data_IF_530847200623
#
_entry.id   IF_530847200623
#
_cell.length_a   1.000
_cell.length_b   1.000
_cell.length_c   1.000
_cell.angle_alpha   90.00
_cell.angle_beta   90.00
_cell.angle_gamma   90.00
#
_symmetry.space_group_name_H-M   'P 1'
#
loop_
_entity.id
_entity.type
_entity.pdbx_description
1 polymer ?
#
# COMPACT_ATOMS: atom_id res chain seq x y z
N UNK A 1 -16.41 -10.65 -27.31
CA UNK A 1 -16.12 -10.34 -26.14
C UNK A 1 -15.48 -9.23 -26.51
N UNK A 2 -15.78 -7.99 -25.85
CA UNK A 2 -15.27 -6.56 -26.05
C UNK A 2 -14.19 -6.43 -25.48
N UNK A 3 -13.27 -5.31 -25.55
CA UNK A 3 -11.91 -5.08 -24.94
C UNK A 3 -12.46 -5.07 -23.55
N UNK A 4 -13.55 -4.32 -22.78
CA UNK A 4 -14.01 -3.51 -21.67
C UNK A 4 -14.00 -5.35 -20.72
N UNK A 5 -14.69 -6.18 -21.56
CA UNK A 5 -15.32 -7.31 -20.79
C UNK A 5 -14.05 -8.23 -20.47
N UNK A 6 -13.33 -8.38 -21.72
CA UNK A 6 -11.50 -8.74 -21.51
C UNK A 6 -11.01 -8.29 -20.84
N UNK A 7 -10.65 -7.02 -20.67
CA UNK A 7 -9.67 -6.70 -19.39
C UNK A 7 -10.49 -6.49 -17.88
N UNK A 8 -11.68 -6.45 -17.85
CA UNK A 8 -12.05 -6.66 -16.44
C UNK A 8 -12.39 -8.03 -16.10
N UNK A 9 -12.45 -8.79 -17.10
CA UNK A 9 -12.02 -10.34 -16.46
C UNK A 9 -11.07 -10.70 -15.86
N UNK A 10 -9.55 -10.00 -16.74
CA UNK A 10 -8.32 -10.44 -16.13
C UNK A 10 -8.04 -9.81 -15.09
N UNK A 11 -8.68 -8.34 -14.79
CA UNK A 11 -8.59 -7.69 -13.28
C UNK A 11 -8.79 -8.91 -11.92
N UNK A 12 -10.25 -9.11 -12.84
CA UNK A 12 -10.99 -10.27 -11.47
C UNK A 12 -9.82 -11.34 -11.26
N UNK A 13 -9.64 -11.86 -12.02
CA UNK A 13 -8.46 -13.08 -11.72
C UNK A 13 -7.17 -12.34 -11.63
N UNK A 14 -6.69 -11.44 -11.86
CA UNK A 14 -5.24 -10.77 -10.75
C UNK A 14 -5.92 -11.09 -9.31
N UNK A 15 -6.77 -10.09 -9.66
CA UNK A 15 -7.70 -9.56 -8.02
C UNK A 15 -7.74 -11.34 -6.88
N UNK A 16 -7.88 -12.37 -7.58
CA UNK A 16 -8.05 -14.08 -7.21
C UNK A 16 -6.62 -13.99 -7.30
N UNK A 17 -5.86 -14.34 -8.05
CA UNK A 17 -4.42 -14.62 -7.10
C UNK A 17 -3.89 -13.79 -6.34
N UNK A 18 -3.87 -12.81 -6.19
CA UNK A 18 -3.64 -11.97 -5.31
C UNK A 18 -4.17 -12.12 -3.93
N UNK A 19 -5.15 -12.35 -3.63
CA UNK A 19 -5.69 -12.68 -2.94
C UNK A 19 -5.27 -13.72 -1.98
N UNK A 20 -5.15 -14.85 -3.32
CA UNK A 20 -4.39 -16.34 -2.09
C UNK A 20 -2.62 -15.71 -2.30
N UNK A 21 -2.15 -14.82 -2.60
CA UNK A 21 -0.96 -14.62 -2.47
C UNK A 21 -0.23 -13.49 -1.45
N UNK A 22 -1.05 -12.57 -1.26
CA UNK A 22 -1.05 -11.71 -0.45
C UNK A 22 -2.34 -11.13 0.38
N UNK A 23 -2.09 -11.51 2.01
CA UNK A 23 -2.79 -11.92 3.08
C UNK A 23 -3.61 -10.06 3.25
N UNK A 24 -2.61 -9.53 2.57
CA UNK A 24 -3.30 -8.28 3.39
C UNK A 24 -4.10 -8.15 2.16
N UNK A 25 -4.35 -8.59 0.90
CA UNK A 25 -5.29 -8.14 -0.16
C UNK A 25 -6.92 -8.57 0.35
N UNK A 26 -7.82 -7.28 -0.19
CA UNK A 26 -9.07 -7.91 -0.14
C UNK A 26 -10.00 -7.98 -1.51
N UNK A 27 -10.72 -8.78 -2.16
CA UNK A 27 -11.86 -7.99 -3.39
C UNK A 27 -13.07 -8.57 -2.78
N UNK A 28 -14.04 -8.02 -3.38
CA UNK A 28 -15.46 -8.60 -4.11
C UNK A 28 -16.03 -8.56 -5.37
N UNK A 29 -16.18 -9.72 -5.55
CA UNK A 29 -16.91 -10.21 -6.89
C UNK A 29 -18.33 -10.35 -6.74
N UNK A 30 -19.51 -9.74 -7.34
CA UNK A 30 -20.87 -9.99 -7.25
C UNK A 30 -21.24 -10.96 -8.76
N UNK A 31 -22.87 -11.71 -8.36
CA UNK A 31 -22.85 -12.44 -9.25
C UNK A 31 -23.51 -12.20 -10.66
N UNK A 32 -22.61 -11.51 -12.03
CA UNK A 32 -23.51 -10.82 -12.91
C UNK A 32 -24.61 -10.53 -13.40
N UNK A 33 -25.00 -9.12 -13.77
CA UNK A 33 -26.39 -8.99 -14.25
C UNK A 33 -26.49 -9.07 -15.80
N UNK A 34 -27.56 -9.53 -16.21
CA UNK A 34 -27.97 -9.81 -17.33
C UNK A 34 -28.40 -8.42 -18.03
N UNK A 35 -27.99 -8.08 -19.57
CA UNK A 35 -28.45 -6.77 -20.13
C UNK A 35 -29.98 -6.35 -20.06
N UNK A 36 -31.05 -7.66 -19.81
CA UNK A 36 -32.28 -7.37 -20.03
C UNK A 36 -32.17 -6.43 -18.11
N UNK A 37 -31.92 -6.99 -17.53
CA UNK A 37 -32.11 -6.54 -16.40
C UNK A 37 -31.19 -5.12 -15.84
N UNK A 38 -30.63 -4.69 -16.73
CA UNK A 38 -29.89 -3.06 -16.89
C UNK A 38 -30.84 -2.24 -17.60
N UNK A 39 -31.27 -2.68 -19.07
CA UNK A 39 -32.19 -2.06 -19.57
C UNK A 39 -33.19 -1.72 -19.18
N UNK A 40 -33.98 -3.00 -17.92
CA UNK A 40 -35.20 -2.53 -17.24
C UNK A 40 -34.48 -1.38 -15.91
N UNK A 41 -33.26 -1.50 -15.16
CA UNK A 41 -33.07 -0.62 -14.50
C UNK A 41 -32.82 0.88 -14.78
N UNK A 42 -32.10 1.33 -16.04
CA UNK A 42 -32.09 2.00 -17.16
C UNK A 42 -33.61 2.95 -17.02
N UNK A 43 -34.43 1.99 -17.57
CA UNK A 43 -36.05 2.51 -18.21
C UNK A 43 -36.92 2.93 -16.90
N UNK A 44 -36.74 1.90 -15.75
CA UNK A 44 -36.97 2.37 -14.47
C UNK A 44 -36.81 3.55 -13.63
N UNK A 45 -35.79 4.40 -13.68
CA UNK A 45 -35.04 5.16 -12.99
C UNK A 45 -34.40 6.24 -14.45
N UNK A 46 -35.19 5.92 -15.37
CA UNK A 46 -34.63 7.51 -16.63
C UNK A 46 -33.74 7.60 -16.60
N UNK A 47 -32.76 6.68 -16.87
CA UNK A 47 -31.11 7.12 -16.84
C UNK A 47 -30.56 6.15 -18.03
N UNK A 48 -29.32 6.55 -18.34
CA UNK A 48 -28.67 6.24 -19.83
C UNK A 48 -26.85 5.37 -18.73
N UNK A 49 -27.02 4.51 -18.68
CA UNK A 49 -25.23 4.17 -17.89
C UNK A 49 -24.80 3.81 -19.13
N UNK A 50 -23.52 4.43 -18.50
CA UNK A 50 -22.21 4.25 -19.89
C UNK A 50 -21.85 2.97 -20.39
N UNK A 51 -21.84 2.66 -21.55
CA UNK A 51 -21.51 1.18 -22.46
C UNK A 51 -20.41 0.27 -21.80
N UNK A 52 -19.62 0.99 -21.50
CA UNK A 52 -18.54 0.26 -20.64
C UNK A 52 -18.86 0.02 -19.09
N UNK A 53 -19.43 0.69 -18.64
CA UNK A 53 -20.06 -0.24 -17.10
C UNK A 53 -20.92 -1.29 -17.51
N UNK A 54 -22.38 -0.81 -18.43
CA UNK A 54 -23.04 -2.23 -18.53
C UNK A 54 -22.34 -3.18 -19.08
N UNK A 55 -21.47 -2.93 -19.52
CA UNK A 55 -20.11 -4.58 -19.83
C UNK A 55 -19.52 -4.91 -18.97
N UNK A 56 -18.94 -4.08 -18.40
CA UNK A 56 -18.54 -4.77 -16.46
C UNK A 56 -19.61 -5.51 -15.64
N UNK A 57 -20.51 -5.04 -15.63
CA UNK A 57 -22.11 -5.22 -14.85
C UNK A 57 -22.14 -6.66 -15.20
N UNK A 58 -21.96 -6.65 -16.45
CA UNK A 58 -22.33 -8.51 -17.34
C UNK A 58 -21.00 -9.52 -16.68
N UNK A 59 -19.91 -9.25 -16.58
CA UNK A 59 -19.00 -10.24 -15.56
C UNK A 59 -19.07 -10.01 -14.06
N UNK A 60 -19.28 -8.40 -13.56
CA UNK A 60 -19.61 -8.83 -11.84
C UNK A 60 -20.80 -7.50 -11.38
N UNK A 61 -21.80 -8.09 -10.70
CA UNK A 61 -22.39 -6.96 -10.65
C UNK A 61 -22.04 -6.16 -9.37
N UNK A 62 -21.06 -5.32 -9.81
CA UNK A 62 -20.06 -5.09 -8.87
C UNK A 62 -19.03 -5.18 -7.83
N UNK A 63 -17.66 -4.22 -8.18
CA UNK A 63 -16.33 -5.27 -7.74
C UNK A 63 -15.19 -4.61 -7.29
N UNK A 64 -15.04 -4.81 -6.09
CA UNK A 64 -13.93 -4.14 -5.20
C UNK A 64 -12.65 -4.93 -5.33
N UNK A 65 -11.79 -4.03 -5.25
CA UNK A 65 -10.37 -4.40 -4.65
C UNK A 65 -9.60 -3.41 -4.20
N UNK A 66 -8.98 -4.18 -3.20
CA UNK A 66 -8.56 -2.71 -2.27
C UNK A 66 -7.20 -3.55 -0.98
N UNK A 67 -6.68 -2.27 -0.56
CA UNK A 67 -5.02 -2.97 0.16
C UNK A 67 -6.17 -2.30 1.29
N UNK A 68 -7.41 -2.88 2.21
CA UNK A 68 -7.43 -1.92 3.56
C UNK A 68 -7.45 -1.03 3.82
N UNK A 69 -8.20 -0.24 2.68
CA UNK A 69 -8.93 1.21 2.68
C UNK A 69 -9.83 1.28 2.68
N UNK A 70 -10.59 2.53 2.91
CA UNK A 70 -11.94 3.11 3.13
C UNK A 70 -12.59 3.49 1.66
N UNK A 71 -11.61 3.20 1.02
CA UNK A 71 -11.64 4.03 -0.69
C UNK A 71 -11.32 3.00 -1.77
N UNK A 72 -11.23 1.87 -1.79
CA UNK A 72 -10.49 0.65 -2.68
C UNK A 72 -9.44 1.69 -3.79
N UNK A 73 -8.74 0.71 -4.37
CA UNK A 73 -7.67 0.90 -5.55
C UNK A 73 -8.94 0.95 -6.92
N UNK A 74 -9.56 -0.25 -6.93
CA UNK A 74 -10.54 -0.05 -8.24
C UNK A 74 -12.07 -0.31 -7.67
N UNK A 75 -13.17 0.46 -6.75
CA UNK A 75 -14.27 -0.02 -6.72
C UNK A 75 -15.16 0.05 -8.25
N UNK A 76 -16.31 -0.29 -8.18
CA UNK A 76 -17.44 -0.18 -9.03
C UNK A 76 -18.44 -0.69 -8.63
N UNK A 77 -19.28 0.14 -7.78
CA UNK A 77 -20.74 0.09 -7.71
C UNK A 77 -22.02 -0.72 -8.02
N UNK A 78 -22.54 -1.77 -7.43
CA UNK A 78 -23.52 -3.05 -7.97
C UNK A 78 -25.02 -1.85 -8.21
N UNK A 79 -25.23 -1.82 -9.10
CA UNK A 79 -26.59 -1.54 -10.32
C UNK A 79 -27.54 -1.10 -9.17
N UNK A 80 -27.77 -1.50 -8.22
CA UNK A 80 -28.62 -0.81 -7.06
C UNK A 80 -28.08 0.00 -6.10
N UNK A 81 -26.94 0.25 -6.46
CA UNK A 81 -26.64 1.32 -4.94
C UNK A 81 -26.53 3.02 -5.44
N UNK A 82 -27.15 2.67 -6.51
CA UNK A 82 -27.83 4.07 -6.95
C UNK A 82 -28.44 5.31 -5.97
N UNK A 83 -27.19 5.75 -5.08
CA UNK A 83 -27.86 7.05 -4.24
C UNK A 83 -28.57 7.97 -5.09
N UNK A 84 -29.57 8.52 -4.38
CA UNK A 84 -30.42 9.64 -4.98
C UNK A 84 -30.31 10.59 -5.95
N UNK A 85 -31.27 10.10 -7.42
CA UNK A 85 -30.44 10.90 -8.54
C UNK A 85 -31.60 12.21 -8.08
N UNK A 86 -30.66 13.42 -7.66
CA UNK A 86 -30.74 14.52 -7.67
C UNK A 86 -29.78 15.50 -8.73
N UNK A 87 -28.80 14.89 -8.45
CA UNK A 87 -27.59 15.45 -9.40
C UNK A 87 -27.56 15.09 -10.56
N UNK A 88 -26.93 15.86 -11.59
CA UNK A 88 -26.79 15.44 -13.35
C UNK A 88 -25.61 14.33 -13.33
N UNK A 89 -24.54 14.14 -12.87
CA UNK A 89 -23.68 13.09 -12.60
C UNK A 89 -24.22 12.08 -11.21
N UNK A 90 -23.62 11.02 -11.35
CA UNK A 90 -23.86 10.00 -10.56
C UNK A 90 -22.17 9.37 -10.34
N UNK A 91 -21.64 9.12 -9.12
CA UNK A 91 -20.86 8.56 -8.58
C UNK A 91 -21.32 6.78 -9.04
N UNK A 92 -20.47 6.29 -9.60
CA UNK A 92 -19.85 4.41 -9.69
C UNK A 92 -19.03 3.87 -8.92
N UNK A 93 -18.48 4.38 -8.06
CA UNK A 93 -17.25 3.83 -7.62
C UNK A 93 -16.17 4.87 -7.78
N UNK A 94 -14.65 4.13 -7.81
CA UNK A 94 -13.11 4.87 -7.42
C UNK A 94 -12.52 4.01 -8.06
N UNK A 95 -11.03 5.05 -8.65
CA UNK A 95 -10.41 4.67 -8.99
C UNK A 95 -8.67 5.42 -8.40
N UNK A 96 -8.11 4.90 -7.97
CA UNK A 96 -6.49 5.50 -7.70
C UNK A 96 -7.33 6.69 -6.27
N UNK A 97 -7.92 6.38 -5.52
CA UNK A 97 -8.62 7.49 -4.73
C UNK A 97 -9.52 8.61 -5.49
N UNK A 98 -9.94 8.57 -7.01
CA UNK A 98 -10.86 9.12 -7.48
C UNK A 98 -11.55 8.65 -7.44
N UNK A 99 -13.10 9.34 -7.70
CA UNK A 99 -14.23 8.94 -7.96
C UNK A 99 -14.63 9.19 -9.47
N UNK A 100 -15.06 7.82 -10.15
CA UNK A 100 -15.98 8.15 -11.01
C UNK A 100 -17.26 8.41 -10.97
N UNK A 101 -17.73 8.97 -11.71
CA UNK A 101 -19.08 9.74 -12.38
C UNK A 101 -19.49 9.63 -13.97
N UNK A 102 -20.43 9.13 -13.84
CA UNK A 102 -21.81 9.37 -14.57
C UNK A 102 -22.41 10.38 -15.21
N UNK A 103 -22.66 10.93 -16.43
CA UNK A 103 -23.88 12.10 -16.89
C UNK A 103 -25.37 10.77 -17.11
N UNK A 104 -25.81 11.02 -16.11
CA UNK A 104 -27.44 9.96 -16.59
C UNK A 104 -28.19 10.48 -17.66
N UNK A 105 -27.89 11.14 -18.17
CA UNK A 105 -28.79 11.48 -19.45
C UNK A 105 -28.64 11.17 -20.83
N UNK A 106 -27.05 10.89 -20.76
CA UNK A 106 -25.75 10.78 -21.96
C UNK A 106 -25.13 9.66 -21.74
N UNK A 107 -24.62 9.01 -20.72
CA UNK A 107 -23.99 8.20 -20.56
C UNK A 107 -22.81 8.36 -20.68
N UNK A 108 -22.43 9.69 -20.43
CA UNK A 108 -20.98 9.89 -20.74
C UNK A 108 -19.97 9.82 -18.74
N UNK A 109 -18.45 8.85 -19.16
CA UNK A 109 -17.71 9.18 -17.92
C UNK A 109 -16.96 10.32 -17.77
N UNK A 110 -16.70 10.39 -16.32
CA UNK A 110 -15.98 11.66 -15.78
C UNK A 110 -15.45 11.14 -14.75
N UNK A 111 -13.97 11.31 -14.42
CA UNK A 111 -12.76 11.03 -13.27
C UNK A 111 -12.96 12.69 -12.42
N UNK A 112 -13.38 12.63 -11.31
CA UNK A 112 -13.02 13.46 -10.09
C UNK A 112 -11.70 13.54 -9.46
N UNK A 113 -10.59 13.85 -10.06
CA UNK A 113 -9.60 14.16 -9.80
C UNK A 113 -9.24 15.14 -8.51
N UNK A 114 -10.30 16.49 -8.62
CA UNK A 114 -10.04 17.48 -7.53
C UNK A 114 -11.26 17.17 -7.44
N UNK A 115 -11.85 18.17 -5.93
CA UNK A 115 -13.27 18.38 -5.53
C UNK A 115 -13.80 19.34 -6.91
N UNK A 116 -15.02 18.59 -6.93
CA UNK A 116 -16.20 19.58 -7.97
C UNK A 116 -15.39 19.69 -9.31
N UNK A 117 -14.05 18.93 -10.11
CA UNK A 117 -13.44 19.14 -10.84
C UNK A 117 -13.81 17.94 -12.04
N UNK A 118 -14.05 17.54 -13.26
CA UNK A 118 -14.60 16.62 -13.63
C UNK A 118 -13.76 16.54 -15.15
N UNK A 119 -13.28 15.09 -15.35
CA UNK A 119 -12.50 15.20 -16.34
C UNK A 119 -13.16 14.06 -17.40
N UNK A 120 -13.64 14.34 -18.72
CA UNK A 120 -14.57 13.64 -19.27
C UNK A 120 -13.38 12.04 -19.52
N UNK A 121 -13.88 11.01 -19.87
CA UNK A 121 -13.07 9.85 -20.11
C UNK A 121 -13.16 9.44 -21.25
N UNK A 122 -12.86 9.48 -22.05
CA UNK A 122 -13.16 8.97 -23.56
C UNK A 122 -13.08 7.82 -23.97
N UNK A 123 -11.96 6.83 -23.32
CA UNK A 123 -11.62 5.61 -23.20
C UNK A 123 -11.99 4.72 -22.02
N UNK A 124 -12.87 4.44 -21.11
CA UNK A 124 -12.78 3.96 -20.22
C UNK A 124 -11.76 2.61 -20.00
N UNK A 125 -11.68 1.59 -21.07
CA UNK A 125 -10.83 0.42 -20.87
C UNK A 125 -9.62 1.04 -20.94
N UNK A 126 -9.10 2.14 -21.34
CA UNK A 126 -7.27 2.52 -21.32
C UNK A 126 -7.16 3.27 -20.33
N UNK A 127 -8.22 4.64 -20.02
CA UNK A 127 -7.80 5.54 -19.19
C UNK A 127 -8.17 4.90 -17.45
N UNK A 128 -8.67 3.56 -17.20
CA UNK A 128 -9.68 2.60 -15.60
C UNK A 128 -8.80 1.64 -16.14
N UNK A 129 -9.68 0.61 -16.90
CA UNK A 129 -9.70 -0.41 -16.82
C UNK A 129 -7.49 -1.26 -17.09
N UNK A 130 -7.37 -0.78 -17.94
CA UNK A 130 -5.35 -0.86 -18.07
C UNK A 130 -4.41 -0.80 -17.19
N UNK A 131 -4.98 0.85 -16.66
CA UNK A 131 -4.79 1.11 -15.36
C UNK A 131 -4.64 0.44 -14.18
N UNK A 132 -5.88 -0.14 -13.74
CA UNK A 132 -5.67 -0.94 -12.91
C UNK A 132 -5.13 -2.31 -12.99
N UNK A 133 -5.39 -2.79 -14.18
CA UNK A 133 -4.83 -4.30 -14.68
C UNK A 133 -3.28 -4.23 -14.65
N UNK A 134 -2.61 -3.35 -14.85
CA UNK A 134 -1.05 -2.91 -14.97
C UNK A 134 -0.64 -2.88 -13.44
N UNK A 135 -1.31 -2.19 -12.66
CA UNK A 135 -1.36 -1.97 -10.90
C UNK A 135 -1.36 -3.33 -10.37
N UNK A 136 -2.05 -4.37 -10.62
CA UNK A 136 -2.56 -5.50 -10.05
C UNK A 136 -1.24 -6.50 -10.27
N UNK A 137 -1.26 -6.36 -11.72
CA UNK A 137 0.17 -6.84 -11.94
C UNK A 137 1.48 -6.91 -11.19
N UNK A 138 1.78 -5.24 -10.90
CA UNK A 138 2.92 -4.98 -10.44
C UNK A 138 2.88 -5.29 -8.70
N UNK A 139 1.39 -5.40 -8.11
CA UNK A 139 0.98 -5.87 -6.69
C UNK A 139 1.05 -7.21 -6.43
N UNK A 140 1.04 -8.49 -7.39
CA UNK A 140 0.99 -9.88 -7.58
C UNK A 140 2.97 -9.57 -8.10
N UNK A 141 3.38 -9.39 -8.66
CA UNK A 141 5.12 -9.28 -8.62
C UNK A 141 5.37 -9.02 -7.64
N UNK A 142 5.35 -8.16 -7.13
CA UNK A 142 5.69 -7.64 -5.48
C UNK A 142 5.81 -8.33 -4.65
N UNK A 143 4.45 -8.98 -4.39
CA UNK A 143 3.75 -10.22 -3.56
C UNK A 143 4.75 -11.42 -3.93
N UNK A 144 4.83 -12.07 -4.85
CA UNK A 144 5.68 -13.00 -5.50
C UNK A 144 6.90 -12.74 -4.93
N UNK A 145 7.94 -11.52 -5.18
CA UNK A 145 9.35 -11.11 -5.12
C UNK A 145 9.22 -11.24 -3.22
N UNK A 146 8.21 -11.03 -2.27
CA UNK A 146 8.78 -10.48 -1.10
C UNK A 146 8.75 -11.96 -1.00
N UNK A 147 7.94 -13.11 -0.77
CA UNK A 147 8.21 -14.38 -0.33
C UNK A 147 9.26 -14.74 -0.84
N UNK A 148 10.15 -14.82 -2.40
CA UNK A 148 11.05 -14.95 -2.27
C UNK A 148 12.52 -14.00 -2.06
N UNK A 149 12.51 -12.94 -1.51
CA UNK A 149 13.25 -12.06 -0.55
C UNK A 149 13.01 -13.02 0.61
N UNK A 150 12.14 -13.11 1.29
CA UNK A 150 11.90 -13.42 2.79
C UNK A 150 12.95 -14.84 2.78
N UNK A 151 12.55 -15.62 2.16
CA UNK A 151 13.05 -17.29 1.77
C UNK A 151 14.10 -17.47 1.97
N UNK A 152 15.21 -16.63 1.24
CA UNK A 152 16.68 -15.73 1.43
C UNK A 152 17.23 -15.81 2.51
N UNK A 153 15.90 -14.78 3.52
CA UNK A 153 16.22 -14.19 4.69
C UNK A 153 16.16 -15.03 5.78
N UNK A 154 15.64 -16.31 5.94
CA UNK A 154 15.41 -17.51 6.99
C UNK A 154 16.77 -17.26 7.94
N UNK A 155 17.54 -16.82 8.04
CA UNK A 155 18.76 -16.82 8.86
C UNK A 155 19.24 -15.61 9.47
N UNK A 156 18.20 -14.54 9.12
CA UNK A 156 18.50 -13.17 9.18
C UNK A 156 18.15 -13.58 10.66
N UNK A 157 19.08 -12.55 11.62
CA UNK A 157 19.01 -12.41 12.78
C UNK A 157 17.57 -11.45 13.42
N UNK A 158 16.98 -10.70 12.44
CA UNK A 158 15.76 -10.09 12.93
C UNK A 158 14.28 -10.85 12.18
N UNK A 159 14.43 -12.04 11.85
CA UNK A 159 13.54 -13.18 11.32
C UNK A 159 12.56 -13.35 12.25
N UNK A 160 13.05 -13.21 13.43
CA UNK A 160 12.36 -13.73 14.86
C UNK A 160 10.99 -12.58 15.06
N UNK A 161 11.66 -11.44 14.93
CA UNK A 161 11.07 -10.16 15.55
C UNK A 161 10.10 -9.54 14.16
N UNK A 162 10.18 -9.70 12.75
CA UNK A 162 9.81 -9.34 12.23
C UNK A 162 8.66 -10.47 11.72
N UNK A 163 8.62 -11.65 12.11
CA UNK A 163 7.70 -12.89 12.25
C UNK A 163 6.60 -12.56 13.05
N UNK A 164 6.49 -12.04 14.84
CA UNK A 164 6.25 -11.87 15.27
C UNK A 164 5.13 -10.23 14.67
N UNK A 165 5.86 -9.64 14.34
CA UNK A 165 5.10 -8.10 14.08
C UNK A 165 4.14 -8.46 12.90
N UNK A 166 4.12 -8.77 11.89
CA UNK A 166 3.55 -10.04 11.13
C UNK A 166 2.42 -10.46 11.94
N UNK A 167 2.74 -11.09 12.83
CA UNK A 167 1.47 -12.21 13.58
C UNK A 167 0.18 -10.87 13.89
N UNK A 168 1.05 -9.55 14.40
CA UNK A 168 0.43 -9.14 15.00
C UNK A 168 -0.91 -8.23 14.19
N UNK A 169 0.04 -7.48 13.11
CA UNK A 169 -0.58 -6.91 11.75
C UNK A 169 -2.38 -7.89 11.54
N UNK A 170 -1.45 -9.28 11.36
CA UNK A 170 -3.20 -10.05 10.82
C UNK A 170 -3.97 -10.17 12.45
N UNK A 171 -3.96 -9.73 13.44
CA UNK A 171 -4.60 -9.79 14.28
C UNK A 171 -5.56 -8.10 14.09
N UNK A 172 -5.12 -7.62 13.39
CA UNK A 172 -5.83 -5.91 13.30
C UNK A 172 -5.47 -4.95 13.82
N UNK A 173 -3.86 -4.90 14.21
CA UNK A 173 -3.48 -3.68 15.34
C UNK A 173 -2.96 -3.03 14.46
N UNK A 174 -3.33 -1.39 14.32
CA UNK A 174 -2.28 -0.39 13.43
C UNK A 174 -1.17 -0.54 13.36
N UNK A 175 -0.40 -1.50 12.66
CA UNK A 175 1.04 -1.92 12.13
C UNK A 175 0.84 -2.09 10.51
N UNK A 176 1.88 -1.31 9.92
CA UNK A 176 2.37 -1.31 8.81
C UNK A 176 3.73 -1.97 8.15
N UNK A 177 4.17 -2.98 7.17
CA UNK A 177 4.97 -3.38 6.75
C UNK A 177 5.15 -3.38 5.41
N UNK A 178 6.35 -2.59 4.76
CA UNK A 178 6.41 -2.82 3.21
C UNK A 178 7.05 -3.41 3.07
N UNK A 179 7.29 -4.00 1.72
CA UNK A 179 7.79 -5.39 1.14
C UNK A 179 9.12 -5.12 1.30
N UNK A 180 10.05 -6.18 1.42
CA UNK A 180 11.49 -6.16 1.66
C UNK A 180 11.95 -5.65 0.37
N UNK A 181 13.43 -5.40 0.86
CA UNK A 181 14.50 -5.02 -0.51
C UNK A 181 15.21 -5.69 -0.67
N UNK A 182 15.98 -5.84 -1.98
CA UNK A 182 16.95 -7.04 -2.23
C UNK A 182 18.36 -6.26 -1.49
N UNK A 183 19.35 -7.45 -1.35
CA UNK A 183 21.05 -7.00 -1.46
C UNK A 183 21.59 -6.01 -2.26
N UNK A 184 21.11 -6.45 -3.47
CA UNK A 184 21.47 -5.35 -4.51
C UNK A 184 20.70 -4.09 -4.61
N UNK A 185 19.47 -3.87 -4.55
CA UNK A 185 18.49 -2.87 -4.29
C UNK A 185 19.37 -1.93 -3.43
N UNK A 186 19.70 -2.42 -1.99
CA UNK A 186 20.33 -1.74 -1.19
C UNK A 186 21.33 -1.12 -1.61
N UNK A 187 22.73 -2.13 -2.00
CA UNK A 187 23.81 -1.55 -2.81
C UNK A 187 23.63 -1.21 -3.60
N UNK A 188 22.57 -0.28 -4.56
CA UNK A 188 22.41 0.45 -5.87
C UNK A 188 21.86 1.29 -5.00
N UNK A 189 21.09 1.45 -3.94
CA UNK A 189 20.60 2.80 -3.20
C UNK A 189 22.08 3.33 -2.79
N UNK A 190 22.37 2.63 -1.75
CA UNK A 190 23.93 3.21 -1.04
C UNK A 190 24.43 4.32 -2.07
N UNK A 191 24.77 3.22 -3.15
CA UNK A 191 25.61 3.89 -4.35
C UNK A 191 24.95 5.46 -4.66
N UNK A 192 23.85 5.46 -4.97
CA UNK A 192 23.27 6.82 -5.64
C UNK A 192 23.01 7.79 -4.88
N UNK A 193 23.00 7.19 -3.79
CA UNK A 193 22.13 8.44 -2.30
C UNK A 193 24.14 8.65 -2.00
N UNK A 194 25.11 7.96 -2.31
CA UNK A 194 26.79 8.50 -1.28
C UNK A 194 25.99 8.28 0.21
N UNK A 195 25.83 7.21 0.96
CA UNK A 195 25.05 7.02 1.90
C UNK A 195 25.46 5.40 2.52
N UNK A 196 26.27 5.65 3.84
CA UNK A 196 26.82 3.70 4.24
C UNK A 196 25.26 3.40 5.20
N UNK A 197 24.47 2.69 4.97
CA UNK A 197 23.94 2.12 5.90
C UNK A 197 24.06 0.97 7.02
N UNK A 198 24.07 1.58 8.15
CA UNK A 198 24.25 0.26 9.33
C UNK A 198 23.78 -1.26 8.72
N UNK A 199 24.83 -1.89 9.69
CA UNK A 199 24.64 -3.74 9.03
C UNK A 199 23.08 -3.89 10.11
N UNK A 200 22.48 -3.66 11.00
CA UNK A 200 21.30 -4.12 12.14
C UNK A 200 20.27 -3.55 10.98
N UNK A 201 20.76 -2.07 10.50
CA UNK A 201 19.53 -1.60 9.45
C UNK A 201 19.84 -2.34 7.97
N UNK A 202 20.75 -2.81 7.77
CA UNK A 202 20.36 -3.44 6.15
C UNK A 202 19.57 -4.55 6.52
N UNK A 203 19.70 -5.45 7.39
CA UNK A 203 19.14 -6.72 7.87
C UNK A 203 18.05 -6.93 7.96
N UNK A 204 17.16 -5.26 8.64
CA UNK A 204 15.90 -5.06 8.71
C UNK A 204 15.12 -4.76 7.18
N UNK A 205 15.76 -4.26 6.62
CA UNK A 205 15.60 -3.82 5.09
C UNK A 205 15.36 -5.19 4.40
N UNK A 206 16.14 -5.93 4.75
CA UNK A 206 15.76 -6.91 3.96
C UNK A 206 14.91 -7.65 4.26
N UNK A 207 14.33 -7.50 5.35
CA UNK A 207 13.22 -8.33 6.27
C UNK A 207 11.77 -7.77 5.49
N UNK A 208 11.84 -6.35 5.62
CA UNK A 208 10.63 -4.77 5.53
C UNK A 208 11.76 -3.79 5.15
N UNK A 209 11.10 -3.37 4.01
CA UNK A 209 11.39 -1.66 3.55
C UNK A 209 10.70 -0.77 4.40
N UNK A 210 11.06 -0.95 5.58
CA UNK A 210 9.79 0.47 6.43
C UNK A 210 8.88 -0.48 7.34
N UNK A 211 8.46 0.02 8.42
CA UNK A 211 7.76 -0.55 9.37
C UNK A 211 7.14 0.74 10.49
N UNK A 212 5.43 0.54 10.41
CA UNK A 212 5.24 1.77 11.59
C UNK A 212 4.61 0.46 12.34
N UNK A 213 4.51 0.82 13.92
CA UNK A 213 4.70 -0.39 14.71
C UNK A 213 4.09 0.14 16.23
N UNK A 214 2.98 0.25 16.75
CA UNK A 214 2.64 0.83 17.98
C UNK A 214 3.46 2.37 18.21
N UNK A 215 3.28 3.19 17.44
CA UNK A 215 4.31 4.41 17.42
C UNK A 215 5.73 4.72 17.27
N UNK A 216 6.31 3.15 16.74
CA UNK A 216 7.46 3.18 16.18
C UNK A 216 7.39 3.21 14.61
N UNK A 217 8.25 3.84 14.13
CA UNK A 217 8.77 4.08 12.77
C UNK A 217 10.40 4.36 12.50
N UNK A 218 10.38 2.74 11.67
CA UNK A 218 11.30 2.52 11.27
C UNK A 218 11.43 2.94 9.72
N UNK A 219 12.07 4.11 8.99
CA UNK A 219 11.92 4.45 7.62
C UNK A 219 12.56 3.56 6.51
N UNK A 220 11.68 4.19 5.51
CA UNK A 220 12.30 2.93 4.00
C UNK A 220 13.00 4.14 3.52
N UNK A 221 14.09 2.69 2.68
CA UNK A 221 15.03 3.86 1.79
C UNK A 221 14.31 5.03 0.94
N UNK A 222 13.24 5.22 0.66
CA UNK A 222 13.03 6.20 0.15
C UNK A 222 12.64 7.89 0.91
N UNK A 223 11.99 7.16 2.51
CA UNK A 223 11.97 8.12 3.10
C UNK A 223 13.12 9.13 3.75
N UNK A 224 14.35 7.62 3.73
CA UNK A 224 15.69 8.23 4.20
C UNK A 224 16.38 8.58 3.25
N UNK A 225 16.10 8.87 2.19
CA UNK A 225 16.78 9.67 1.00
C UNK A 225 15.71 11.27 1.07
N UNK A 226 14.29 11.28 1.49
CA UNK A 226 14.00 12.34 1.25
C UNK A 226 13.78 13.48 2.95
N UNK A 227 14.21 12.74 3.71
CA UNK A 227 14.69 13.08 5.13
C UNK A 227 16.17 13.56 4.95
N UNK A 228 17.12 13.20 4.29
CA UNK A 228 18.90 13.24 4.10
C UNK A 228 18.66 14.76 3.67
N UNK A 229 17.80 14.82 2.59
CA UNK A 229 18.05 16.39 1.77
C UNK A 229 17.44 17.41 2.84
N UNK A 230 16.77 17.15 4.24
CA UNK A 230 16.06 18.01 4.81
C UNK A 230 16.87 18.10 6.28
N UNK A 231 17.57 16.92 6.74
CA UNK A 231 17.50 16.40 8.27
C UNK A 231 18.93 15.80 8.30
N UNK A 232 20.35 16.42 7.90
CA UNK A 232 21.51 15.63 8.73
C UNK A 232 21.88 16.34 9.72
N UNK A 233 22.13 15.14 10.70
CA UNK A 233 22.90 15.78 11.88
C UNK A 233 24.88 16.08 11.59
N UNK A 234 24.85 16.90 12.08
CA UNK A 234 26.43 16.71 12.32
C UNK A 234 27.04 16.46 13.55
N UNK A 235 27.42 15.57 14.01
CA UNK A 235 28.34 15.28 15.49
C UNK A 235 29.69 14.62 14.83
N UNK A 236 30.44 15.60 15.56
CA UNK A 236 31.98 15.16 15.01
C UNK A 236 32.39 15.48 13.82
N UNK A 237 31.64 16.51 12.98
CA UNK A 237 32.36 16.83 11.99
C UNK A 237 31.82 15.42 10.71
N UNK A 238 30.77 14.49 11.12
CA UNK A 238 30.21 12.98 10.56
C UNK A 238 28.83 13.91 10.25
N UNK A 239 28.60 13.47 9.49
CA UNK A 239 26.98 13.36 8.81
C UNK A 239 26.09 12.32 8.89
N UNK A 240 25.10 12.54 9.60
CA UNK A 240 24.20 11.44 10.36
C UNK A 240 22.99 11.32 9.37
N UNK A 241 22.23 10.18 8.95
CA UNK A 241 20.68 10.48 8.52
C UNK A 241 19.74 9.99 9.52
N UNK A 242 18.54 9.90 9.79
CA UNK A 242 17.51 9.62 10.41
C UNK A 242 17.47 7.96 10.02
N UNK A 243 17.57 7.09 10.62
CA UNK A 243 16.75 5.92 10.17
C UNK A 243 15.42 5.31 10.83
N UNK A 244 15.47 5.98 11.94
CA UNK A 244 14.23 5.50 12.70
C UNK A 244 13.75 6.59 13.99
N UNK A 245 12.47 6.11 14.07
CA UNK A 245 12.37 7.01 15.28
C UNK A 245 11.57 5.73 16.58
N UNK A 246 12.87 5.91 17.59
CA UNK A 246 12.33 5.04 18.14
C UNK A 246 11.24 4.99 19.32
N UNK A 247 11.39 6.38 20.00
CA UNK A 247 9.77 5.99 20.45
C UNK A 247 8.77 7.42 19.84
N UNK A 248 8.47 7.48 18.32
CA UNK A 248 8.02 7.73 17.82
C UNK A 248 7.70 9.78 18.27
N UNK A 249 8.61 9.86 18.95
CA UNK A 249 8.29 11.57 19.03
C UNK A 249 9.72 12.16 19.04
N UNK A 250 11.03 11.69 19.96
CA UNK A 250 12.07 12.27 20.47
C UNK A 250 13.57 11.82 20.58
N UNK A 251 13.09 9.99 20.35
CA UNK A 251 14.04 9.35 20.35
C UNK A 251 14.59 8.92 18.44
N UNK A 252 15.86 8.52 18.02
CA UNK A 252 16.40 8.38 16.82
C UNK A 252 17.38 7.58 16.99
N UNK A 253 17.10 6.56 15.86
CA UNK A 253 18.26 5.62 15.27
C UNK A 253 18.63 6.63 14.20
N UNK A 254 20.24 6.97 13.92
CA UNK A 254 20.87 8.05 13.15
C UNK A 254 21.90 6.77 12.62
N UNK A 255 22.36 6.87 11.62
CA UNK A 255 23.04 6.00 10.97
C UNK A 255 24.07 7.61 10.28
N UNK A 256 25.34 7.24 10.12
CA UNK A 256 26.52 7.79 9.55
C UNK A 256 26.91 7.65 8.60
N UNK A 257 26.45 8.58 6.95
CA UNK A 257 26.49 8.50 6.24
C UNK A 257 27.98 7.73 5.88
N UNK A 258 29.20 7.84 6.25
CA UNK A 258 30.80 7.38 5.63
C UNK A 258 30.79 6.45 6.37
N UNK A 259 30.68 5.86 7.21
CA UNK A 259 31.03 4.77 8.25
C UNK A 259 30.07 3.20 8.41
N UNK A 260 29.03 3.91 7.86
CA UNK A 260 27.84 3.01 8.29
C UNK A 260 27.31 3.03 9.95
N UNK A 261 27.93 3.15 10.65
CA UNK A 261 27.84 3.34 12.46
C UNK A 261 26.76 3.86 12.61
N UNK A 262 25.83 3.29 13.70
CA UNK A 262 24.21 3.37 14.21
C UNK A 262 25.04 4.43 15.15
N UNK A 263 24.04 5.47 15.40
CA UNK A 263 23.83 6.07 16.65
C UNK A 263 23.17 6.40 17.03
N UNK A 264 22.48 6.85 18.58
CA UNK A 264 20.74 7.21 19.01
C UNK A 264 21.20 8.11 19.38
N UNK A 265 20.07 9.19 18.96
CA UNK A 265 20.11 10.33 19.45
C UNK A 265 18.65 11.27 20.52
N UNK A 266 18.93 11.16 21.61
CA UNK A 266 17.55 10.92 22.50
C UNK A 266 17.02 12.55 22.11
N UNK A 267 15.71 12.32 23.36
CA UNK A 267 14.95 13.93 23.58
C UNK A 267 15.76 14.92 23.49
N UNK A 268 17.08 14.58 24.25
CA UNK A 268 17.82 15.36 25.22
C UNK A 268 19.05 15.91 23.90
N UNK A 269 19.26 15.53 22.25
CA UNK A 269 19.52 16.07 21.72
C UNK A 269 21.05 14.87 22.41
N UNK A 270 20.99 14.35 23.64
CA UNK A 270 22.47 13.49 23.54
C UNK A 270 22.68 12.13 22.59
N UNK A 271 23.73 12.27 22.38
CA UNK A 271 24.28 11.20 21.36
C UNK A 271 25.02 9.87 22.13
N UNK A 272 24.77 8.72 21.83
CA UNK A 272 25.08 7.57 22.48
C UNK A 272 25.29 6.61 21.37
N UNK A 273 25.85 5.32 21.28
CA UNK A 273 26.57 3.87 20.51
C UNK A 273 24.97 3.66 20.76
N UNK A 274 24.76 3.25 19.24
CA UNK A 274 23.35 2.85 18.67
C UNK A 274 23.16 1.71 18.18
N UNK A 275 24.26 0.87 17.80
CA UNK A 275 24.69 -0.71 17.16
C UNK A 275 23.54 -1.60 17.73
N UNK A 276 23.18 -1.56 18.79
CA UNK A 276 22.27 -2.51 19.44
C UNK A 276 20.84 -2.08 19.85
N UNK A 277 21.02 -0.55 19.43
CA UNK A 277 19.75 0.49 19.36
C UNK A 277 18.01 -0.26 19.14
N UNK A 278 18.50 -1.20 17.77
CA UNK A 278 17.47 -1.45 17.23
C UNK A 278 16.68 -2.81 17.37
N UNK A 279 17.68 -3.62 17.53
CA UNK A 279 17.46 -4.59 18.78
C UNK A 279 16.63 -5.18 19.97
N UNK A 280 17.39 -3.80 20.29
CA UNK A 280 16.72 -3.24 21.96
C UNK A 280 15.62 -2.58 22.09
N UNK A 281 14.92 -1.91 21.21
CA UNK A 281 13.79 -1.15 20.97
C UNK A 281 12.92 -2.42 20.06
N UNK A 282 13.59 -3.27 19.28
CA UNK A 282 12.46 -4.42 18.95
C UNK A 282 12.31 -5.51 20.29
N UNK A 283 13.33 -6.11 21.14
CA UNK A 283 12.79 -6.37 22.20
C UNK A 283 11.95 -5.70 23.37
N UNK A 284 12.32 -4.31 23.76
CA UNK A 284 11.33 -3.82 24.66
C UNK A 284 9.72 -3.21 23.92
N UNK A 285 9.36 -3.45 22.72
CA UNK A 285 8.21 -3.30 22.43
C UNK A 285 7.31 -4.02 22.29
N UNK A 286 8.28 -5.73 21.80
CA UNK A 286 7.77 -6.93 21.65
C UNK A 286 7.39 -7.47 22.90
N UNK A 287 8.02 -7.26 23.91
CA UNK A 287 7.88 -7.70 25.45
C UNK A 287 6.40 -6.67 25.77
N UNK A 288 6.48 -5.38 25.88
CA UNK A 288 5.50 -4.85 26.35
C UNK A 288 4.33 -4.92 25.93
N UNK A 289 4.25 -5.59 24.27
CA UNK A 289 3.29 -5.59 23.56
C UNK A 289 2.59 -7.23 24.32
N UNK A 290 3.36 -8.24 24.46
CA UNK A 290 3.09 -9.32 25.01
C UNK A 290 2.66 -9.57 26.16
N UNK A 291 3.44 -8.52 26.75
CA UNK A 291 2.62 -8.55 28.09
C UNK A 291 1.04 -8.01 28.60
N UNK A 292 1.06 -6.91 27.47
CA UNK A 292 -0.44 -6.02 26.94
C UNK A 292 -1.51 -6.72 26.49
N UNK A 293 -1.31 -7.87 25.60
CA UNK A 293 -2.03 -8.56 25.07
C UNK A 293 -2.46 -10.50 25.53
N UNK A 294 -1.65 -10.76 26.65
CA UNK A 294 -1.44 -11.40 27.34
C UNK A 294 -1.73 -12.83 26.48
N UNK A 295 -0.36 -12.73 25.43
CA UNK A 295 -0.03 -13.51 24.23
C UNK A 295 1.38 -14.00 24.90
N UNK A 296 0.74 -15.99 25.28
CA UNK A 296 2.00 -16.49 26.16
C UNK A 296 2.20 -17.32 25.18
N UNK A 297 3.85 -17.94 24.87
CA UNK A 297 4.53 -18.59 23.64
C UNK A 297 3.81 -19.78 23.70
#
# INVERSE_FOLDING_TARGET
MSAVTEVFSRIIELSKQLHEKADWWFYEINEPVSRVEISKHEYENDIVLPEAFRECLTVSNGFMVDHCSTVGYLELDKLTCARHVTSKRQCIGWIRGCCLYYDHQNGDFFIERERYKYDLINDFCQEVLIPAEEYLKKQLSASERKYELLEKQKDNPYREYYDIVVSFMNKGNEANIDPPVSEEEIAEWEKTNNILLPESYKNWLLLANGMFFDGWDLYSLDEVAEKADTWYEEYEGEKYVFLASLTGCCDFLIGSVTTGKALELSEEYEISDGEDSLEYNLDFKIDSYRERFDISD
#
